data_IF_767131595172
#
_entry.id   IF_767131595172
#
_cell.length_a   1.000
_cell.length_b   1.000
_cell.length_c   1.000
_cell.angle_alpha   90.00
_cell.angle_beta   90.00
_cell.angle_gamma   90.00
#
_symmetry.space_group_name_H-M   'P 1'
#
loop_
_entity.id
_entity.type
_entity.pdbx_description
1 polymer ?
#
# COMPACT_ATOMS: atom_id res chain seq x y z
N UNK A 1 -1.38 -26.20 0.99
CA UNK A 1 -1.65 -26.62 2.47
C UNK A 1 -1.16 -25.31 2.99
N UNK A 2 -0.05 -24.46 2.44
CA UNK A 2 0.22 -23.43 3.43
C UNK A 2 -0.49 -22.11 3.35
N UNK A 3 -1.37 -22.15 2.47
CA UNK A 3 -2.09 -21.40 2.01
C UNK A 3 -3.53 -21.31 2.69
N UNK A 4 -3.79 -21.99 3.42
CA UNK A 4 -4.63 -22.35 4.47
C UNK A 4 -3.95 -22.06 6.06
N UNK A 5 -2.96 -22.23 5.96
CA UNK A 5 -2.64 -21.95 7.42
C UNK A 5 -2.19 -20.62 7.63
N UNK A 6 -1.72 -19.59 6.12
CA UNK A 6 -1.41 -18.41 6.47
C UNK A 6 -2.77 -17.35 6.17
N UNK A 7 -4.25 -18.04 6.03
CA UNK A 7 -5.44 -17.53 5.66
C UNK A 7 -5.89 -17.60 7.32
N UNK A 8 -5.81 -18.78 8.00
CA UNK A 8 -6.08 -19.12 9.27
C UNK A 8 -5.52 -18.20 9.88
N UNK A 9 -4.40 -17.81 10.23
CA UNK A 9 -3.55 -16.75 10.88
C UNK A 9 -4.17 -15.44 10.69
N UNK A 10 -3.99 -15.02 9.31
CA UNK A 10 -4.56 -13.89 9.48
C UNK A 10 -6.23 -13.33 9.62
N UNK A 11 -7.10 -14.49 9.71
CA UNK A 11 -8.11 -14.68 10.40
C UNK A 11 -8.09 -14.01 11.79
N UNK A 12 -7.37 -14.63 12.15
CA UNK A 12 -7.12 -14.67 13.62
C UNK A 12 -6.77 -12.94 14.06
N UNK A 13 -5.80 -12.49 13.51
CA UNK A 13 -5.15 -11.13 13.28
C UNK A 13 -6.02 -10.45 13.31
N UNK A 14 -6.48 -10.21 12.00
CA UNK A 14 -8.05 -9.65 11.74
C UNK A 14 -9.07 -8.93 12.81
N UNK A 15 -9.22 -10.10 13.97
CA UNK A 15 -10.14 -10.12 14.70
C UNK A 15 -9.90 -8.86 16.02
N UNK A 16 -8.04 -9.01 15.87
CA UNK A 16 -7.77 -8.05 16.93
C UNK A 16 -7.63 -6.43 16.21
N UNK A 17 -8.81 -5.34 17.41
CA UNK A 17 -9.28 -4.11 16.93
C UNK A 17 -8.26 -3.33 15.67
N UNK A 18 -7.00 -3.06 16.76
CA UNK A 18 -5.81 -2.06 16.52
C UNK A 18 -4.90 -2.64 15.00
N UNK A 19 -5.03 -4.11 14.91
CA UNK A 19 -4.58 -4.95 13.72
C UNK A 19 -5.32 -4.59 12.69
N UNK A 20 -6.38 -4.66 12.95
CA UNK A 20 -7.81 -4.05 11.93
C UNK A 20 -7.46 -2.98 11.24
N UNK A 21 -7.33 -2.09 12.10
CA UNK A 21 -6.89 -0.39 12.06
C UNK A 21 -5.93 -0.62 10.96
N UNK A 22 -5.02 -1.22 11.54
CA UNK A 22 -3.33 -0.97 10.74
C UNK A 22 -3.95 -0.94 9.65
N UNK A 23 -4.37 -2.37 9.10
CA UNK A 23 -4.24 -3.15 7.61
C UNK A 23 -5.31 -1.81 7.27
N UNK A 24 -6.27 -1.49 7.29
CA UNK A 24 -6.90 -0.59 6.39
C UNK A 24 -6.52 0.51 6.69
N UNK A 25 -5.66 1.23 7.07
CA UNK A 25 -4.60 2.21 6.38
C UNK A 25 -4.39 2.43 5.11
N UNK A 26 -4.64 3.82 5.03
CA UNK A 26 -4.48 3.92 3.31
C UNK A 26 -2.99 3.91 2.64
N UNK A 27 -1.68 4.02 4.03
CA UNK A 27 -0.81 3.51 3.55
C UNK A 27 -0.36 1.89 3.14
N UNK A 28 -1.12 1.20 3.93
CA UNK A 28 -0.97 -0.27 3.97
C UNK A 28 -1.50 -0.43 2.75
N UNK A 29 -3.10 0.00 2.63
CA UNK A 29 -3.65 -0.46 1.42
C UNK A 29 -2.97 -0.02 -0.08
N UNK A 30 -2.32 1.64 -0.10
CA UNK A 30 -1.62 1.45 -1.47
C UNK A 30 -0.24 0.57 -1.77
N UNK A 31 0.15 0.68 -0.74
CA UNK A 31 1.31 -0.60 -0.25
C UNK A 31 1.55 -1.92 -1.03
N UNK A 32 0.37 -2.59 -0.22
CA UNK A 32 -0.12 -3.86 -0.77
C UNK A 32 -0.52 -3.66 -2.50
N UNK A 33 -1.48 -2.99 -2.84
CA UNK A 33 -1.56 -2.65 -4.38
C UNK A 33 -0.10 -2.73 -5.31
N UNK A 34 0.32 -1.60 -5.02
CA UNK A 34 1.64 -1.33 -5.42
C UNK A 34 2.19 -2.46 -5.62
N UNK A 35 3.07 -3.77 -4.45
CA UNK A 35 3.63 -4.56 -4.57
C UNK A 35 3.19 -5.83 -5.57
N UNK A 36 1.70 -6.18 -5.42
CA UNK A 36 1.07 -6.61 -6.14
C UNK A 36 1.28 -6.38 -7.70
N UNK A 37 0.90 -5.12 -7.76
CA UNK A 37 0.87 -4.75 -9.37
C UNK A 37 2.58 -4.58 -9.88
N UNK A 38 3.65 -4.53 -8.90
CA UNK A 38 5.31 -4.69 -9.46
C UNK A 38 5.43 -6.02 -9.67
N UNK A 39 4.78 -6.89 -8.80
CA UNK A 39 5.15 -8.52 -9.01
C UNK A 39 4.19 -9.18 -10.20
N UNK A 40 3.49 -8.02 -10.55
CA UNK A 40 1.93 -8.51 -11.88
C UNK A 40 3.01 -8.47 -13.08
N UNK A 41 4.00 -7.41 -13.07
CA UNK A 41 4.65 -6.91 -14.29
C UNK A 41 5.89 -7.73 -13.89
N UNK A 42 6.43 -8.23 -13.41
CA UNK A 42 7.56 -9.01 -13.28
C UNK A 42 8.98 -7.82 -12.38
N UNK A 43 8.63 -6.88 -12.12
CA UNK A 43 9.76 -5.94 -11.96
C UNK A 43 10.43 -5.74 -10.77
N UNK A 44 11.48 -5.81 -10.76
CA UNK A 44 12.24 -5.50 -9.42
C UNK A 44 12.24 -3.96 -8.73
N UNK A 45 12.32 -3.64 -7.36
CA UNK A 45 12.23 -2.18 -7.07
C UNK A 45 13.07 -1.71 -7.70
N UNK A 46 14.29 -1.81 -8.14
CA UNK A 46 15.61 -1.49 -8.74
C UNK A 46 14.91 -0.95 -10.39
N UNK A 47 14.14 -1.64 -10.84
CA UNK A 47 13.44 -1.14 -12.60
C UNK A 47 12.59 -0.24 -12.18
N UNK A 48 12.04 -0.18 -11.07
CA UNK A 48 11.07 0.86 -10.65
C UNK A 48 11.39 2.32 -10.75
N UNK A 49 12.69 2.04 -9.76
CA UNK A 49 13.19 3.14 -9.37
C UNK A 49 14.43 3.66 -10.63
N UNK A 50 14.33 2.93 -11.65
CA UNK A 50 14.91 3.43 -13.00
C UNK A 50 14.15 4.06 -13.93
N UNK A 51 12.79 3.70 -13.65
CA UNK A 51 11.99 3.98 -14.82
C UNK A 51 11.21 5.70 -14.57
N UNK A 52 11.36 5.44 -13.05
CA UNK A 52 10.84 6.84 -12.51
C UNK A 52 11.79 7.84 -12.31
N UNK A 53 13.26 7.70 -12.39
CA UNK A 53 14.26 8.16 -12.95
C UNK A 53 14.46 8.71 -14.78
N UNK A 54 14.13 8.01 -15.31
CA UNK A 54 14.26 8.01 -16.74
C UNK A 54 13.25 8.62 -17.37
N UNK A 55 11.58 9.17 -16.40
CA UNK A 55 11.16 10.10 -16.33
C UNK A 55 11.32 11.44 -16.04
N UNK A 56 12.47 11.69 -15.55
CA UNK A 56 13.15 12.64 -14.85
C UNK A 56 12.87 13.07 -13.53
N UNK A 57 11.98 12.48 -12.82
CA UNK A 57 11.94 12.17 -11.22
C UNK A 57 12.95 12.04 -10.21
N UNK A 58 13.57 12.44 -9.13
CA UNK A 58 14.18 12.12 -8.25
C UNK A 58 13.68 10.86 -7.21
N UNK A 59 14.09 10.25 -7.14
CA UNK A 59 13.31 8.61 -6.69
C UNK A 59 14.62 7.48 -5.99
N UNK A 60 14.41 6.98 -4.96
CA UNK A 60 15.29 6.02 -4.19
C UNK A 60 14.31 4.38 -4.10
N UNK A 61 15.07 3.37 -4.09
CA UNK A 61 14.46 2.22 -3.88
C UNK A 61 14.55 2.06 -2.18
N UNK A 62 14.95 3.03 -1.34
CA UNK A 62 14.46 2.79 0.32
C UNK A 62 13.02 3.19 0.39
N UNK A 63 12.82 4.59 -0.78
CA UNK A 63 11.15 5.04 -0.78
C UNK A 63 10.01 4.06 -1.10
N UNK A 64 10.80 3.09 -2.17
CA UNK A 64 9.94 2.20 -2.79
C UNK A 64 9.57 1.31 -1.60
N UNK A 65 10.43 0.95 -0.90
CA UNK A 65 10.44 -0.04 0.35
C UNK A 65 9.47 0.36 1.18
N UNK A 66 9.60 1.42 1.45
CA UNK A 66 8.93 2.03 2.93
C UNK A 66 7.66 2.18 2.32
N UNK A 67 7.15 2.88 0.90
CA UNK A 67 5.96 2.66 0.36
C UNK A 67 5.43 0.90 0.22
N UNK A 68 5.63 0.25 -0.21
CA UNK A 68 5.57 -1.22 -0.30
C UNK A 68 5.26 -2.24 1.19
N UNK A 69 5.71 -1.66 2.29
CA UNK A 69 5.73 -1.80 3.39
C UNK A 69 4.41 -1.30 4.15
N UNK A 70 4.05 0.14 3.76
CA UNK A 70 2.96 0.63 4.18
C UNK A 70 3.33 1.83 5.38
N UNK A 71 4.57 2.23 5.55
CA UNK A 71 4.99 3.07 6.02
C UNK A 71 3.95 4.57 5.84
N UNK A 72 3.65 5.11 7.11
CA UNK A 72 2.98 6.38 7.60
C UNK A 72 4.13 6.93 6.52
N UNK A 73 3.02 8.58 6.86
CA UNK A 73 3.42 9.91 6.22
C UNK A 73 4.49 9.90 4.73
N UNK A 74 4.04 9.11 3.89
CA UNK A 74 4.58 9.17 2.33
C UNK A 74 3.34 10.29 2.05
N UNK A 75 3.70 11.50 1.18
CA UNK A 75 3.17 12.17 0.52
C UNK A 75 2.70 11.53 -0.62
N UNK A 76 1.26 11.82 -1.27
CA UNK A 76 0.59 11.22 -2.52
C UNK A 76 1.45 11.98 -3.66
N UNK A 77 2.37 13.02 -3.91
CA UNK A 77 2.82 12.91 -4.69
C UNK A 77 4.06 11.90 -5.15
N UNK A 78 4.35 11.24 -3.80
CA UNK A 78 5.43 10.20 -3.94
C UNK A 78 4.69 8.71 -4.26
N UNK A 79 3.31 8.64 -4.09
CA UNK A 79 2.60 7.33 -4.77
C UNK A 79 2.56 7.48 -5.77
N UNK A 80 2.05 8.74 -6.73
CA UNK A 80 1.42 9.72 -7.53
C UNK A 80 3.07 8.62 -9.33
N UNK A 81 4.03 9.51 -8.41
CA UNK A 81 5.39 9.02 -9.42
C UNK A 81 5.39 6.83 -10.04
N UNK A 82 5.24 6.75 -8.42
CA UNK A 82 5.10 5.39 -8.33
C UNK A 82 4.21 4.36 -9.85
N UNK A 83 2.84 5.19 -9.42
CA UNK A 83 1.55 4.71 -10.06
C UNK A 83 1.74 5.16 -11.24
N UNK A 84 2.70 6.18 -11.91
CA UNK A 84 2.79 6.84 -13.27
C UNK A 84 3.67 5.10 -13.62
N UNK A 85 4.54 4.98 -13.49
CA UNK A 85 5.60 3.80 -13.22
C UNK A 85 5.33 2.68 -13.66
N UNK A 86 3.90 2.05 -12.93
CA UNK A 86 3.70 1.27 -13.12
C UNK A 86 2.07 1.30 -13.73
N UNK A 87 2.15 2.25 -14.73
CA UNK A 87 1.01 1.86 -15.69
C UNK A 87 -0.12 2.96 -15.52
N UNK A 88 0.20 3.84 -14.22
CA UNK A 88 -1.18 4.63 -14.03
C UNK A 88 -2.03 4.00 -12.87
N UNK A 89 -2.99 5.07 -12.19
CA UNK A 89 -4.24 4.15 -11.70
C UNK A 89 -5.61 5.01 -12.29
N UNK A 90 -5.98 3.58 -12.80
CA UNK A 90 -7.37 3.49 -13.73
C UNK A 90 -8.32 3.63 -12.68
N UNK A 91 -8.58 3.33 -11.76
CA UNK A 91 -9.90 3.78 -10.35
C UNK A 91 -9.39 3.82 -9.45
N UNK A 92 -9.84 4.46 -8.43
CA UNK A 92 -9.66 4.40 -6.46
C UNK A 92 -10.74 4.56 -5.88
N UNK A 93 -11.86 3.86 -5.80
CA UNK A 93 -13.16 3.91 -5.27
C UNK A 93 -13.22 3.37 -3.58
N UNK A 94 -13.06 4.25 -2.79
CA UNK A 94 -13.06 4.13 -1.34
C UNK A 94 -14.17 3.58 -0.96
N UNK A 95 -14.38 2.63 -0.29
CA UNK A 95 -15.53 1.80 0.48
C UNK A 95 -15.50 2.48 2.38
N UNK A 96 -16.88 3.18 2.46
CA UNK A 96 -16.52 3.22 4.04
C UNK A 96 -17.23 2.50 4.95
N UNK A 97 -17.03 2.51 6.05
CA UNK A 97 -17.70 1.69 7.46
C UNK A 97 -19.31 2.51 7.68
N UNK A 98 -20.15 1.66 7.23
CA UNK A 98 -21.50 2.40 8.41
C UNK A 98 -21.48 2.39 9.67
N UNK A 99 -21.30 4.07 9.62
CA UNK A 99 -21.52 5.17 10.95
C UNK A 99 -19.94 5.07 11.85
N UNK A 100 -19.85 6.33 11.65
CA UNK A 100 -18.50 6.58 13.02
C UNK A 100 -18.97 6.45 13.89
N UNK A 101 -18.85 5.68 15.14
CA UNK A 101 -19.55 6.42 16.91
C UNK A 101 -18.14 7.42 17.23
N UNK A 102 -18.76 8.19 17.59
CA UNK A 102 -17.93 9.80 17.78
C UNK A 102 -16.74 9.61 18.53
N UNK A 103 -16.22 8.60 19.24
CA UNK A 103 -15.01 8.05 19.69
C UNK A 103 -14.04 7.33 18.77
N UNK A 104 -14.57 6.52 17.63
CA UNK A 104 -13.55 6.37 16.30
C UNK A 104 -12.80 7.50 15.64
N UNK A 105 -13.15 8.51 15.77
CA UNK A 105 -12.45 10.13 15.05
C UNK A 105 -11.10 10.85 15.44
N UNK A 106 -10.78 10.17 16.42
CA UNK A 106 -9.37 10.80 16.94
C UNK A 106 -8.54 9.83 16.19
N UNK A 107 -8.02 10.77 15.76
CA UNK A 107 -6.69 10.41 14.71
C UNK A 107 -5.44 10.81 16.09
N UNK A 108 -4.80 9.31 16.57
CA UNK A 108 -3.53 9.90 17.83
C UNK A 108 -2.20 9.89 16.75
#
# INVERSE_FOLDING_TARGET
MANKKYNDVMGILRQVPKVNEHLNKISVIMGKKILKRRLELGLTQKEVVSMIKDHGDTFTQATLSKIESGADNIKSETYDKVFVALGGLEDLTPTFKENPKGNDLIHS
#
